data_IF_049402422442
#
_entry.id   IF_049402422442
#
_cell.length_a   1.000
_cell.length_b   1.000
_cell.length_c   1.000
_cell.angle_alpha   90.00
_cell.angle_beta   90.00
_cell.angle_gamma   90.00
#
_symmetry.space_group_name_H-M   'P 1'
#
loop_
_entity.id
_entity.type
_entity.pdbx_description
1 polymer ?
#
# COMPACT_ATOMS: atom_id res chain seq x y z
N UNK A 1 10.91 -1.19 -5.11
CA UNK A 1 12.03 -0.96 -4.60
C UNK A 1 11.50 -1.17 -3.46
N UNK A 2 12.98 -1.39 -2.57
CA UNK A 2 12.67 -2.00 -1.10
C UNK A 2 12.32 -0.72 -0.26
N UNK A 3 11.43 -0.94 0.60
CA UNK A 3 10.51 0.19 1.58
C UNK A 3 11.11 0.46 2.37
N UNK A 4 10.82 -0.98 2.87
CA UNK A 4 11.32 -1.04 4.49
C UNK A 4 12.63 -2.30 4.39
N UNK A 5 13.61 -1.80 4.72
CA UNK A 5 15.33 -2.22 4.67
C UNK A 5 15.04 -3.34 6.55
N UNK A 6 14.55 -2.45 7.27
CA UNK A 6 14.87 -3.84 8.59
C UNK A 6 14.21 -5.05 8.49
N UNK A 7 12.94 -5.17 7.49
CA UNK A 7 11.95 -6.09 7.12
C UNK A 7 11.98 -7.04 5.98
N UNK A 8 12.76 -6.78 5.46
CA UNK A 8 13.19 -6.57 4.02
C UNK A 8 11.68 -6.68 2.81
N UNK A 9 10.95 -5.36 2.80
CA UNK A 9 9.66 -5.53 2.49
C UNK A 9 9.84 -4.02 1.48
N UNK A 10 9.01 -4.65 -0.32
CA UNK A 10 9.37 -4.09 -1.12
C UNK A 10 7.53 -3.38 -1.10
N UNK A 11 7.41 -2.62 -2.08
CA UNK A 11 6.73 -1.24 -2.46
C UNK A 11 5.22 -2.70 -3.70
N UNK A 12 6.16 -3.90 -4.07
CA UNK A 12 5.03 -4.55 -4.51
C UNK A 12 4.50 -5.27 -3.31
N UNK A 13 5.11 -5.59 -2.04
CA UNK A 13 4.88 -5.96 -0.98
C UNK A 13 3.30 -5.27 -0.70
N UNK A 14 3.69 -4.21 -0.18
CA UNK A 14 2.56 -3.40 0.11
C UNK A 14 1.61 -3.26 -0.80
N UNK A 15 1.79 -2.54 -2.09
CA UNK A 15 0.36 -2.77 -3.50
C UNK A 15 -0.58 -4.10 -3.18
N UNK A 16 0.40 -5.28 -2.97
CA UNK A 16 -0.10 -6.76 -2.78
C UNK A 16 -1.26 -6.58 -2.04
N UNK A 17 -0.91 -6.12 -0.38
CA UNK A 17 -1.22 -6.37 1.00
C UNK A 17 -2.55 -5.14 0.57
N UNK A 18 -2.83 -4.15 0.10
CA UNK A 18 -3.74 -2.99 -0.25
C UNK A 18 -5.04 -3.84 -0.78
N UNK A 19 -4.48 -4.54 -1.91
CA UNK A 19 -5.19 -5.78 -3.10
C UNK A 19 -6.34 -6.25 -2.68
N UNK A 20 -4.97 -6.96 -1.56
CA UNK A 20 -5.77 -8.41 -0.26
C UNK A 20 -6.62 -7.42 0.93
N UNK A 21 -6.93 -6.25 0.83
CA UNK A 21 -7.70 -5.96 1.95
C UNK A 21 -7.03 -4.49 2.78
N UNK A 22 -5.79 -4.69 3.12
CA UNK A 22 -5.13 -3.62 3.34
C UNK A 22 -5.27 -2.60 3.32
N UNK A 23 -5.93 -1.67 4.60
CA UNK A 23 -6.59 -0.18 4.65
C UNK A 23 -5.76 0.80 5.35
N UNK A 24 -4.65 0.26 6.17
CA UNK A 24 -3.56 0.76 7.24
C UNK A 24 -2.53 0.45 7.17
N UNK A 25 -1.74 1.75 7.93
CA UNK A 25 0.25 1.40 8.15
C UNK A 25 0.26 0.66 9.13
N UNK A 26 -0.70 1.16 10.10
CA UNK A 26 -0.48 -0.20 11.23
C UNK A 26 -0.99 -1.79 11.08
N UNK A 27 -2.22 -1.86 10.05
CA UNK A 27 -2.39 -2.65 9.29
C UNK A 27 -1.18 -3.54 8.76
N UNK A 28 -0.72 -2.80 7.77
CA UNK A 28 0.54 -3.37 7.19
C UNK A 28 1.82 -3.92 7.98
N UNK A 29 2.02 -2.90 9.21
CA UNK A 29 2.74 -3.22 10.17
C UNK A 29 2.64 -4.39 10.96
N UNK A 30 1.32 -5.45 10.96
CA UNK A 30 1.12 -5.99 11.75
C UNK A 30 1.40 -7.56 10.22
N UNK A 31 0.88 -7.10 9.63
CA UNK A 31 1.15 -8.32 8.03
C UNK A 31 2.85 -8.30 8.06
N UNK A 32 3.45 -6.87 7.39
CA UNK A 32 4.84 -7.02 7.13
C UNK A 32 5.34 -6.78 7.99
N UNK A 33 5.36 -5.73 8.80
CA UNK A 33 6.54 -5.47 10.27
C UNK A 33 6.54 -4.02 9.42
N UNK A 34 6.72 -3.39 8.37
CA UNK A 34 6.04 -2.10 8.35
C UNK A 34 6.36 -1.16 9.39
N UNK A 35 7.69 -0.44 9.23
CA UNK A 35 7.42 0.56 10.66
C UNK A 35 7.60 0.64 12.30
N UNK A 36 8.09 -1.40 12.21
CA UNK A 36 7.80 -1.76 13.17
C UNK A 36 9.19 -1.60 13.97
N UNK A 37 9.79 -1.30 13.57
CA UNK A 37 11.77 -1.03 14.00
C UNK A 37 12.32 0.42 14.05
N UNK A 38 12.45 0.74 12.65
CA UNK A 38 13.16 2.33 12.97
C UNK A 38 12.33 3.07 12.31
N UNK A 39 10.89 2.96 12.07
CA UNK A 39 10.13 3.72 11.75
C UNK A 39 9.94 4.65 10.15
N UNK A 40 11.16 4.41 10.08
CA UNK A 40 11.95 5.00 8.57
C UNK A 40 10.82 5.36 7.58
N UNK A 41 10.72 3.92 7.40
CA UNK A 41 10.00 3.70 6.17
C UNK A 41 7.94 4.49 5.98
N UNK A 42 7.84 4.42 7.35
CA UNK A 42 6.23 4.55 7.34
C UNK A 42 5.11 5.43 6.74
N UNK A 43 6.15 6.78 6.55
CA UNK A 43 5.63 7.79 5.61
C UNK A 43 5.34 7.37 4.30
N UNK A 44 6.78 6.84 3.26
CA UNK A 44 6.87 5.94 2.00
C UNK A 44 5.70 5.12 1.82
N UNK A 45 5.77 3.92 3.20
CA UNK A 45 4.88 2.70 2.65
C UNK A 45 3.14 3.25 2.84
N UNK A 46 2.67 4.46 3.54
CA UNK A 46 1.69 5.24 3.48
C UNK A 46 1.12 5.94 1.87
N UNK A 47 1.98 6.50 1.70
CA UNK A 47 2.57 7.27 0.16
C UNK A 47 1.96 5.98 -0.82
N UNK A 48 2.41 4.78 -0.67
CA UNK A 48 1.91 3.52 -1.95
C UNK A 48 1.02 3.39 -1.64
N UNK A 49 0.42 2.87 -0.16
CA UNK A 49 -1.17 2.52 0.32
C UNK A 49 -1.76 3.47 -0.06
N UNK A 50 -2.04 4.78 -0.21
CA UNK A 50 -2.69 5.73 -0.66
C UNK A 50 -2.70 5.85 -2.01
N UNK A 51 -1.57 5.68 -2.85
CA UNK A 51 -1.42 5.57 -4.21
C UNK A 51 -2.46 4.40 -5.01
N UNK A 52 -2.33 3.70 -4.30
CA UNK A 52 -2.57 1.70 -4.32
C UNK A 52 -4.06 2.19 -4.56
N UNK A 53 -5.13 2.58 -3.67
CA UNK A 53 -6.43 3.11 -3.16
C UNK A 53 -7.12 3.92 -4.58
N UNK A 54 -5.96 5.02 -4.81
CA UNK A 54 -6.75 5.94 -5.66
C UNK A 54 -6.63 5.36 -6.81
N UNK A 55 -5.60 4.66 -7.55
CA UNK A 55 -5.50 4.01 -8.72
C UNK A 55 -6.78 3.06 -9.02
N UNK A 56 -7.03 2.28 -7.79
CA UNK A 56 -8.78 1.58 -7.52
C UNK A 56 -9.77 2.36 -8.25
N UNK A 57 -9.88 3.61 -7.47
CA UNK A 57 -10.91 4.39 -7.47
C UNK A 57 -11.14 5.11 -8.55
N UNK A 58 -9.73 5.27 -9.28
CA UNK A 58 -9.82 5.73 -10.38
C UNK A 58 -9.94 4.98 -11.99
N UNK A 59 -9.73 3.48 -11.54
CA UNK A 59 -9.76 2.77 -12.74
C UNK A 59 -12.06 2.55 -12.15
N UNK A 60 -12.16 2.23 -11.04
CA UNK A 60 -14.16 2.07 -11.29
C UNK A 60 -14.33 3.12 -11.92
N UNK A 61 -14.01 4.55 -11.81
CA UNK A 61 -14.36 6.17 -12.28
C UNK A 61 -14.18 5.66 -13.40
N UNK A 62 -13.29 5.08 -14.19
CA UNK A 62 -13.63 4.52 -15.81
C UNK A 62 -14.26 3.64 -16.03
N UNK A 63 -14.47 2.80 -15.37
CA UNK A 63 -15.70 1.71 -15.91
C UNK A 63 -16.77 2.40 -15.53
N UNK A 64 -17.05 3.17 -14.84
CA UNK A 64 -18.37 3.51 -14.82
C UNK A 64 -19.14 4.34 -15.44
N UNK A 65 -17.84 5.42 -16.06
CA UNK A 65 -18.26 6.55 -16.98
C UNK A 65 -17.97 6.54 -18.55
N UNK A 66 -17.67 5.14 -18.59
CA UNK A 66 -18.01 4.72 -20.04
C UNK A 66 -19.11 3.48 -20.12
N UNK A 67 -20.26 3.41 -19.66
CA UNK A 67 -21.58 2.64 -20.20
C UNK A 67 -21.45 2.17 -21.39
N UNK A 68 -21.03 1.10 -22.01
CA UNK A 68 -20.99 0.42 -23.24
C UNK A 68 -22.73 1.03 -24.22
#
# INVERSE_FOLDING_TARGET
MYVCLCHGVTDRDIRRAAEEGCRSVRQLGKELGVGQQCGRCASTARAILRETHNNDFMALATALAHPA
#
